data_IF_309056204387
#
_entry.id   IF_309056204387
#
_cell.length_a   1.000
_cell.length_b   1.000
_cell.length_c   1.000
_cell.angle_alpha   90.00
_cell.angle_beta   90.00
_cell.angle_gamma   90.00
#
_symmetry.space_group_name_H-M   'P 1'
#
loop_
_entity.id
_entity.type
_entity.pdbx_description
1 polymer ?
#
# COMPACT_ATOMS: atom_id res chain seq x y z
N UNK A 1 2.17 19.26 1.85
CA UNK A 1 2.08 19.44 0.43
C UNK A 1 0.97 18.64 0.68
N UNK A 2 -0.12 18.87 -0.12
CA UNK A 2 -1.23 17.93 -0.52
C UNK A 2 -0.98 16.96 -1.43
N UNK A 3 -1.67 15.80 -0.51
CA UNK A 3 -0.89 14.05 -1.15
C UNK A 3 -1.56 14.85 -3.06
N UNK A 4 -1.29 14.05 -3.33
CA UNK A 4 -1.24 13.60 -4.97
C UNK A 4 -2.10 12.28 -5.48
N UNK A 5 -3.29 12.66 -6.22
CA UNK A 5 -4.16 11.65 -6.48
C UNK A 5 -4.12 11.15 -7.98
N UNK A 6 -3.34 10.31 -8.26
CA UNK A 6 -3.16 9.79 -9.83
C UNK A 6 -4.42 9.77 -10.26
N UNK A 7 -4.81 10.10 -11.27
CA UNK A 7 -6.30 9.94 -12.35
C UNK A 7 -5.74 9.22 -13.72
N UNK A 8 -6.46 8.21 -13.93
CA UNK A 8 -6.28 7.53 -15.31
C UNK A 8 -7.73 7.48 -16.14
N UNK A 9 -8.03 8.12 -16.95
CA UNK A 9 -9.09 8.54 -17.72
C UNK A 9 -9.64 7.98 -18.89
N UNK A 10 -9.97 6.83 -19.43
CA UNK A 10 -10.07 6.29 -20.53
C UNK A 10 -11.53 6.51 -21.17
N UNK A 11 -11.47 6.89 -22.78
CA UNK A 11 -12.40 7.08 -22.90
C UNK A 11 -13.05 6.45 -24.19
N UNK A 12 -14.15 5.48 -24.10
CA UNK A 12 -14.87 4.85 -25.34
C UNK A 12 -15.55 5.52 -26.42
N UNK A 13 -14.71 6.30 -27.54
CA UNK A 13 -14.82 7.02 -28.70
C UNK A 13 -13.46 6.70 -29.64
N UNK A 14 -13.62 7.06 -30.35
CA UNK A 14 -13.05 7.25 -32.26
C UNK A 14 -11.47 7.94 -31.62
N UNK A 15 -10.26 7.77 -31.82
CA UNK A 15 -9.48 8.43 -32.10
C UNK A 15 -9.21 10.15 -32.33
N UNK A 16 -10.13 10.46 -33.35
CA UNK A 16 -10.64 11.47 -33.77
C UNK A 16 -11.50 12.23 -32.88
N UNK A 17 -12.43 11.96 -32.45
CA UNK A 17 -12.95 12.14 -31.18
C UNK A 17 -12.37 12.87 -29.93
N UNK A 18 -11.56 12.16 -29.28
CA UNK A 18 -10.77 12.46 -28.48
C UNK A 18 -9.78 13.14 -28.41
N UNK A 19 -8.92 13.55 -29.76
CA UNK A 19 -8.43 14.77 -30.67
C UNK A 19 -9.25 16.20 -30.13
N UNK A 20 -10.28 15.67 -31.23
CA UNK A 20 -11.25 16.91 -30.62
C UNK A 20 -11.79 17.23 -29.08
N UNK A 21 -11.60 16.66 -28.10
CA UNK A 21 -11.79 16.70 -26.97
C UNK A 21 -10.66 17.44 -26.08
N UNK A 22 -9.63 16.71 -25.96
CA UNK A 22 -8.33 17.31 -25.84
C UNK A 22 -8.06 18.87 -26.79
N UNK A 23 -8.49 18.84 -27.48
CA UNK A 23 -8.10 19.77 -28.12
C UNK A 23 -9.06 21.18 -27.47
N UNK A 24 -10.31 20.88 -26.96
CA UNK A 24 -11.09 21.79 -26.56
C UNK A 24 -10.77 21.90 -25.21
N UNK A 25 -10.16 20.80 -24.26
CA UNK A 25 -9.87 21.26 -22.89
C UNK A 25 -8.66 21.42 -22.70
N UNK A 26 -7.82 21.63 -23.39
CA UNK A 26 -6.37 22.09 -23.32
C UNK A 26 -5.92 23.43 -22.62
N UNK A 27 -5.15 23.27 -21.85
CA UNK A 27 -4.44 24.60 -21.78
C UNK A 27 -3.81 25.55 -22.75
N UNK A 28 -4.29 26.80 -22.69
CA UNK A 28 -3.89 27.13 -24.06
C UNK A 28 -2.37 28.05 -24.08
N UNK A 29 -1.92 27.57 -24.93
CA UNK A 29 -0.70 27.61 -25.28
C UNK A 29 0.57 28.88 -24.70
N UNK A 30 1.13 29.48 -24.03
CA UNK A 30 1.98 30.76 -23.64
C UNK A 30 1.79 30.79 -22.28
N UNK A 31 1.41 29.69 -21.18
CA UNK A 31 1.88 29.91 -19.81
C UNK A 31 2.93 29.20 -19.65
N UNK A 32 4.31 29.42 -19.65
CA UNK A 32 5.36 28.48 -19.23
C UNK A 32 4.79 27.38 -18.20
N UNK A 33 4.28 26.13 -18.14
CA UNK A 33 3.97 25.47 -17.39
C UNK A 33 5.21 24.94 -16.65
N UNK A 34 5.33 25.35 -15.72
CA UNK A 34 6.42 24.86 -14.65
C UNK A 34 5.34 23.76 -14.20
N UNK A 35 6.32 22.33 -14.09
CA UNK A 35 5.47 21.33 -13.27
C UNK A 35 4.34 20.48 -14.34
N UNK A 36 4.50 20.49 -15.42
CA UNK A 36 3.87 19.33 -16.67
C UNK A 36 2.38 19.82 -16.16
N UNK A 37 1.81 21.06 -15.91
CA UNK A 37 0.52 21.68 -15.94
C UNK A 37 -0.40 20.97 -17.80
N UNK A 38 -0.86 20.21 -17.70
CA UNK A 38 -1.00 19.18 -18.72
C UNK A 38 -2.11 20.08 -19.60
N UNK A 39 -2.44 18.95 -20.49
CA UNK A 39 -3.04 19.42 -21.42
C UNK A 39 -4.75 19.53 -21.39
N UNK A 40 -4.98 18.93 -19.62
CA UNK A 40 -6.33 19.37 -19.18
C UNK A 40 -6.35 20.63 -18.25
N UNK A 41 -7.42 21.41 -18.82
CA UNK A 41 -7.55 22.67 -17.87
C UNK A 41 -9.11 22.76 -17.35
N UNK A 42 -9.55 22.71 -16.29
CA UNK A 42 -10.70 22.17 -15.68
C UNK A 42 -11.26 23.71 -15.82
N UNK A 43 -10.69 24.86 -16.00
CA UNK A 43 -11.55 26.50 -16.22
C UNK A 43 -11.85 26.15 -17.74
N UNK A 44 -12.09 25.05 -18.90
CA UNK A 44 -12.33 25.11 -20.32
C UNK A 44 -13.81 24.21 -20.14
N UNK A 45 -13.88 23.54 -18.82
CA UNK A 45 -14.81 22.48 -18.40
C UNK A 45 -16.03 23.32 -17.21
N UNK A 46 -15.55 23.44 -15.89
CA UNK A 46 -15.80 24.39 -15.14
C UNK A 46 -15.38 25.79 -14.94
N UNK A 47 -15.47 26.55 -15.86
CA UNK A 47 -14.75 27.85 -15.19
C UNK A 47 -15.01 28.71 -14.20
N UNK A 48 -14.52 28.88 -13.83
CA UNK A 48 -14.12 29.57 -12.51
C UNK A 48 -14.05 31.54 -12.53
N UNK A 49 -15.28 32.08 -11.87
CA UNK A 49 -16.06 33.19 -11.96
C UNK A 49 -15.11 34.16 -11.74
N UNK A 50 -15.52 35.00 -12.91
CA UNK A 50 -14.18 36.60 -12.57
C UNK A 50 -14.67 37.28 -11.16
N UNK A 51 -15.78 37.26 -10.59
CA UNK A 51 -15.61 37.49 -8.79
C UNK A 51 -15.34 36.74 -8.21
N UNK A 52 -14.40 35.55 -7.56
CA UNK A 52 -13.92 34.98 -7.30
C UNK A 52 -12.50 35.32 -7.01
N UNK A 53 -12.02 35.48 -5.62
CA UNK A 53 -10.67 36.03 -5.33
C UNK A 53 -9.38 34.99 -5.54
N UNK A 54 -8.75 35.20 -7.00
CA UNK A 54 -7.60 34.61 -7.38
C UNK A 54 -6.08 34.68 -6.76
N UNK A 55 -6.12 35.39 -5.68
CA UNK A 55 -4.57 35.72 -5.07
C UNK A 55 -4.42 34.60 -4.02
N UNK A 56 -3.42 35.25 -3.32
CA UNK A 56 -2.63 34.51 -1.66
C UNK A 56 -3.52 34.91 -1.04
N UNK A 57 -4.16 33.32 -0.70
CA UNK A 57 -4.98 33.12 0.62
C UNK A 57 -4.58 33.22 1.87
N UNK A 58 -4.33 34.29 2.56
CA UNK A 58 -3.91 34.48 4.12
C UNK A 58 -5.24 34.63 4.70
N UNK A 59 -5.04 34.84 6.19
CA UNK A 59 -6.20 35.14 7.04
C UNK A 59 -7.22 36.25 6.76
N UNK A 60 -6.59 37.33 6.30
CA UNK A 60 -7.15 38.48 6.13
C UNK A 60 -8.22 38.37 5.14
N UNK A 61 -7.68 38.35 3.93
CA UNK A 61 -8.38 37.67 2.60
C UNK A 61 -9.56 36.73 2.40
N UNK A 62 -9.06 35.49 3.78
CA UNK A 62 -10.36 34.38 4.07
C UNK A 62 -11.69 35.10 4.83
N UNK A 63 -11.14 36.30 5.61
CA UNK A 63 -12.50 37.18 6.50
C UNK A 63 -12.84 37.91 5.10
N UNK A 64 -12.29 38.77 4.15
CA UNK A 64 -12.65 39.40 3.27
C UNK A 64 -13.76 38.82 2.37
N UNK A 65 -12.87 37.64 1.87
CA UNK A 65 -14.32 36.88 0.52
C UNK A 65 -14.79 36.11 1.16
N UNK A 66 -14.56 35.50 2.36
CA UNK A 66 -15.25 34.09 2.74
C UNK A 66 -14.93 32.86 2.03
N UNK A 67 -16.18 32.22 1.16
CA UNK A 67 -16.45 31.33 0.55
C UNK A 67 -16.22 32.01 -0.94
N UNK A 68 -15.81 33.05 -1.34
CA UNK A 68 -15.79 33.51 -2.77
C UNK A 68 -13.77 33.81 -3.05
N UNK A 69 -13.76 32.57 -2.31
CA UNK A 69 -11.97 32.68 -2.81
C UNK A 69 -11.92 31.40 -3.95
N UNK A 70 -10.51 31.35 -4.70
CA UNK A 70 -10.28 29.84 -5.12
C UNK A 70 -10.37 28.84 -4.95
N UNK A 71 -9.68 28.60 -3.71
CA UNK A 71 -9.78 27.81 -2.78
C UNK A 71 -10.79 26.48 -2.39
N UNK A 72 -11.79 27.45 -1.77
CA UNK A 72 -13.26 26.82 -1.38
C UNK A 72 -13.91 26.72 -2.60
N UNK A 73 -13.90 27.70 -4.14
CA UNK A 73 -14.41 27.37 -4.73
C UNK A 73 -14.29 26.22 -5.64
N UNK A 74 -13.08 26.14 -5.92
CA UNK A 74 -12.25 24.53 -6.70
C UNK A 74 -12.89 23.20 -6.20
N UNK A 75 -12.44 23.21 -4.60
CA UNK A 75 -13.41 22.04 -3.62
C UNK A 75 -14.53 22.10 -4.14
N UNK A 76 -15.33 23.17 -3.98
CA UNK A 76 -16.96 22.82 -4.62
C UNK A 76 -17.18 22.52 -5.47
N UNK A 77 -16.96 22.78 -6.67
CA UNK A 77 -17.01 23.11 -7.82
C UNK A 77 -16.11 22.01 -8.83
N UNK A 78 -14.97 21.80 -8.30
CA UNK A 78 -13.97 20.97 -9.25
C UNK A 78 -13.64 19.52 -8.64
N UNK A 79 -14.58 19.42 -7.10
CA UNK A 79 -13.63 18.87 -6.15
C UNK A 79 -12.68 17.72 -5.91
N UNK A 80 -11.48 18.80 -6.41
CA UNK A 80 -10.17 19.42 -5.72
C UNK A 80 -9.42 20.15 -5.68
N UNK A 81 -8.43 20.73 -5.35
CA UNK A 81 -8.07 22.08 -4.69
C UNK A 81 -7.32 22.63 -5.83
N UNK A 82 -6.74 22.15 -7.16
CA UNK A 82 -6.02 22.60 -8.11
C UNK A 82 -6.65 21.86 -9.16
N UNK A 83 -6.19 22.87 -10.51
CA UNK A 83 -6.46 22.35 -11.51
C UNK A 83 -5.38 20.91 -11.62
N UNK A 84 -5.35 20.35 -13.37
CA UNK A 84 -5.08 18.76 -13.56
C UNK A 84 -3.47 19.26 -13.88
N UNK A 85 -2.26 18.71 -13.13
CA UNK A 85 -1.22 18.44 -13.83
C UNK A 85 -0.12 17.17 -13.78
N UNK A 86 0.81 17.17 -14.34
CA UNK A 86 1.46 15.79 -14.46
C UNK A 86 0.90 14.90 -15.76
N UNK A 87 0.26 15.74 -16.89
CA UNK A 87 -0.47 15.08 -18.27
C UNK A 87 0.20 14.13 -18.98
N UNK A 88 -0.20 12.78 -19.00
CA UNK A 88 0.37 11.61 -19.71
C UNK A 88 -0.92 11.10 -21.28
N UNK A 89 -0.62 10.81 -21.89
CA UNK A 89 -1.50 9.92 -23.10
C UNK A 89 -0.97 8.60 -23.25
N UNK A 90 -1.91 7.40 -23.59
CA UNK A 90 -1.60 6.47 -24.06
C UNK A 90 -3.09 5.67 -24.74
N UNK A 91 -2.73 5.83 -25.97
CA UNK A 91 -3.92 5.43 -27.07
C UNK A 91 -5.27 6.36 -26.20
N UNK A 92 -6.42 5.96 -25.79
CA UNK A 92 -7.88 6.53 -25.69
C UNK A 92 -7.95 6.59 -24.33
N UNK A 93 -6.50 6.25 -23.11
CA UNK A 93 -6.53 6.73 -21.92
C UNK A 93 -5.40 8.24 -21.47
N UNK A 94 -5.86 8.68 -20.88
CA UNK A 94 -5.36 9.79 -20.60
C UNK A 94 -5.02 9.75 -18.88
N UNK A 95 -3.47 10.09 -18.47
CA UNK A 95 -3.35 10.40 -16.78
C UNK A 95 -3.03 11.60 -16.64
N UNK A 96 -3.67 12.24 -15.30
CA UNK A 96 -3.17 13.20 -14.73
C UNK A 96 -3.25 13.21 -13.63
N UNK A 97 -2.29 14.46 -12.35
CA UNK A 97 -2.98 14.38 -11.02
C UNK A 97 -3.70 15.63 -10.42
N UNK A 98 -4.16 15.39 -9.38
CA UNK A 98 -4.80 16.24 -8.81
C UNK A 98 -4.29 16.32 -7.39
N UNK A 99 -5.31 17.66 -6.15
CA UNK A 99 -4.46 17.44 -4.92
C UNK A 99 -6.13 17.30 -4.23
N UNK A 100 -5.57 15.75 -3.34
CA UNK A 100 -6.41 15.69 -2.58
C UNK A 100 -7.48 14.45 -2.71
N UNK A 101 -8.47 14.86 -3.96
CA UNK A 101 -9.05 14.37 -4.03
C UNK A 101 -9.55 14.60 -5.87
N UNK A 102 -10.21 13.22 -5.94
CA UNK A 102 -10.46 13.02 -7.95
C UNK A 102 -11.79 14.22 -8.35
N UNK A 103 -11.45 14.08 -9.30
CA UNK A 103 -12.72 15.77 -9.53
C UNK A 103 -13.53 15.03 -10.20
N UNK A 104 -14.69 14.11 -9.65
CA UNK A 104 -15.46 14.44 -9.87
C UNK A 104 -16.58 14.77 -11.01
N UNK A 105 -16.72 16.31 -10.40
CA UNK A 105 -17.52 16.88 -11.10
C UNK A 105 -17.06 17.60 -12.45
N UNK A 106 -15.89 17.62 -12.68
CA UNK A 106 -15.41 17.63 -13.89
C UNK A 106 -15.99 16.83 -15.00
N UNK A 107 -15.21 15.61 -15.00
CA UNK A 107 -15.35 14.48 -15.35
C UNK A 107 -17.10 14.13 -15.66
N UNK A 108 -17.98 14.50 -14.79
CA UNK A 108 -19.42 14.32 -15.14
C UNK A 108 -19.65 15.39 -16.17
N UNK A 109 -19.39 16.92 -15.75
CA UNK A 109 -19.40 17.86 -17.08
C UNK A 109 -18.90 17.43 -18.49
N UNK A 110 -17.76 16.89 -18.02
CA UNK A 110 -16.87 16.75 -19.13
C UNK A 110 -17.77 15.99 -20.61
N UNK A 111 -18.58 14.52 -19.85
CA UNK A 111 -19.14 13.61 -20.63
C UNK A 111 -20.78 14.32 -20.53
N UNK A 112 -21.40 15.57 -19.99
CA UNK A 112 -22.13 16.20 -20.53
C UNK A 112 -21.76 17.19 -21.73
N UNK A 113 -20.67 17.74 -21.46
CA UNK A 113 -20.29 18.68 -23.06
C UNK A 113 -20.07 17.59 -24.09
N UNK A 114 -19.84 16.37 -24.07
CA UNK A 114 -20.01 15.56 -25.32
C UNK A 114 -20.73 14.36 -24.70
N UNK A 115 -22.10 14.50 -25.62
CA UNK A 115 -22.78 13.49 -25.35
C UNK A 115 -22.72 12.25 -25.68
N UNK A 116 -22.76 10.85 -25.47
CA UNK A 116 -22.46 10.09 -26.25
C UNK A 116 -21.16 9.41 -25.99
N UNK A 117 -20.14 9.94 -25.20
CA UNK A 117 -18.95 9.50 -24.95
C UNK A 117 -18.79 9.04 -23.55
N UNK A 118 -18.78 7.44 -23.46
CA UNK A 118 -18.28 6.89 -22.11
C UNK A 118 -17.08 7.07 -21.71
N UNK A 119 -17.00 7.18 -20.12
CA UNK A 119 -15.80 7.27 -20.24
C UNK A 119 -15.84 6.53 -18.66
N UNK A 120 -14.50 5.69 -18.04
CA UNK A 120 -14.15 5.43 -16.99
C UNK A 120 -13.00 5.51 -16.54
N UNK A 121 -13.08 6.41 -15.26
CA UNK A 121 -12.20 6.94 -14.24
C UNK A 121 -11.49 6.44 -13.21
N UNK A 122 -10.47 5.96 -12.99
CA UNK A 122 -9.85 5.06 -12.05
C UNK A 122 -8.78 6.25 -11.24
N UNK A 123 -8.93 6.24 -10.02
CA UNK A 123 -8.11 6.99 -9.23
C UNK A 123 -7.52 6.24 -7.55
N UNK A 124 -6.16 6.93 -7.77
CA UNK A 124 -6.24 6.31 -6.30
C UNK A 124 -4.90 7.40 -5.49
N UNK A 125 -4.65 7.85 -4.42
CA UNK A 125 -4.12 8.65 -3.95
C UNK A 125 -2.41 8.14 -3.75
N UNK A 126 -1.76 8.98 -3.67
CA UNK A 126 -0.32 8.50 -2.89
C UNK A 126 0.42 7.60 -2.04
N UNK A 127 -0.34 7.55 -1.35
CA UNK A 127 -0.90 6.88 0.02
C UNK A 127 -1.93 5.35 -0.42
N UNK A 128 -0.88 4.15 -0.77
CA UNK A 128 -1.43 3.42 -1.32
C UNK A 128 -1.84 2.70 -0.64
N UNK A 129 -3.31 2.10 -1.45
CA UNK A 129 -4.99 1.61 -0.76
C UNK A 129 -5.43 2.52 0.03
N UNK A 130 -5.05 3.70 -0.17
CA UNK A 130 -6.49 4.75 0.58
C UNK A 130 -6.98 5.68 -0.48
N UNK A 131 -8.53 6.39 -0.22
CA UNK A 131 -8.69 7.10 -1.27
C UNK A 131 -8.58 7.01 -2.95
N UNK A 132 -8.76 5.65 -3.24
CA UNK A 132 -9.04 5.00 -4.48
C UNK A 132 -10.02 4.23 -5.08
N UNK A 133 -10.79 4.10 -6.32
CA UNK A 133 -11.71 3.24 -6.52
C UNK A 133 -11.94 4.27 -8.41
N UNK A 134 -12.88 3.31 -9.02
CA UNK A 134 -13.75 3.58 -10.28
C UNK A 134 -14.49 3.93 -10.48
N UNK A 135 -15.10 5.38 -11.63
CA UNK A 135 -16.09 5.54 -11.65
C UNK A 135 -16.85 5.61 -13.29
N UNK A 136 -17.63 5.55 -13.90
CA UNK A 136 -18.35 5.41 -15.28
C UNK A 136 -18.83 6.14 -15.34
N UNK A 137 -18.72 7.13 -16.35
CA UNK A 137 -19.71 8.44 -16.53
C UNK A 137 -20.26 8.49 -17.95
N UNK A 138 -21.23 9.35 -18.13
CA UNK A 138 -21.78 9.23 -19.40
C UNK A 138 -23.49 10.53 -19.19
N UNK A 139 -22.88 11.21 -20.08
CA UNK A 139 -24.02 12.55 -20.68
C UNK A 139 -24.21 13.05 -19.20
N UNK A 140 -23.13 13.81 -18.87
CA UNK A 140 -23.19 14.54 -17.20
C UNK A 140 -23.40 13.46 -15.98
N UNK A 141 -23.81 12.09 -16.39
CA UNK A 141 -23.93 11.63 -14.46
C UNK A 141 -23.04 10.42 -14.86
N UNK A 142 -23.09 10.43 -13.34
CA UNK A 142 -22.01 8.72 -12.59
C UNK A 142 -23.13 7.93 -12.97
N UNK A 143 -22.64 6.50 -14.25
CA UNK A 143 -23.65 5.84 -14.82
C UNK A 143 -23.08 4.32 -13.64
N UNK A 144 -21.86 4.77 -12.69
CA UNK A 144 -21.34 3.66 -12.53
C UNK A 144 -20.15 3.80 -11.06
N UNK A 145 -19.99 2.98 -10.43
CA UNK A 145 -18.54 2.84 -9.32
C UNK A 145 -18.58 2.27 -8.90
N UNK A 146 -17.23 1.66 -8.22
CA UNK A 146 -16.50 0.75 -7.77
C UNK A 146 -15.49 1.11 -6.83
N UNK A 147 -15.77 0.87 -5.41
CA UNK A 147 -14.39 1.10 -4.64
C UNK A 147 -14.36 -0.32 -4.01
N UNK A 148 -13.22 -0.02 -3.61
CA UNK A 148 -12.60 -1.54 -3.34
C UNK A 148 -13.16 -2.04 -1.49
N UNK A 149 -13.41 -3.05 -1.50
CA UNK A 149 -13.44 -3.61 -0.26
C UNK A 149 -13.06 -3.93 0.70
N UNK A 150 -11.62 -4.52 0.51
CA UNK A 150 -10.90 -4.63 1.24
C UNK A 150 -9.56 -3.82 1.11
N UNK A 151 -8.60 -4.07 2.28
CA UNK A 151 -7.42 -3.65 1.86
C UNK A 151 -6.37 -4.17 0.39
N UNK A 152 -6.64 -5.63 0.72
CA UNK A 152 -5.86 -6.10 -0.70
C UNK A 152 -5.91 -5.37 -1.92
N UNK A 153 -7.64 -5.37 -2.00
CA UNK A 153 -7.92 -4.87 -3.30
C UNK A 153 -7.65 -3.52 -3.53
N UNK A 154 -7.63 -2.76 -3.00
CA UNK A 154 -7.63 -1.26 -2.49
C UNK A 154 -5.96 -0.67 -2.85
N UNK A 155 -4.70 -1.87 -2.89
CA UNK A 155 -3.98 -1.47 -2.60
C UNK A 155 -3.46 -1.95 -3.94
N UNK A 156 -3.72 -3.00 -4.53
CA UNK A 156 -3.71 -3.99 -6.08
C UNK A 156 -4.36 -2.68 -7.07
N UNK A 157 -5.53 -2.13 -6.76
CA UNK A 157 -6.14 -1.03 -7.56
C UNK A 157 -5.29 0.15 -8.00
N UNK A 158 -4.65 0.90 -6.57
CA UNK A 158 -3.73 1.73 -6.43
C UNK A 158 -2.38 1.53 -7.19
N UNK A 159 -1.86 0.15 -7.13
CA UNK A 159 -0.38 -0.29 -7.86
C UNK A 159 -0.67 -0.07 -9.15
N UNK A 160 -2.27 -0.59 -10.17
CA UNK A 160 -2.25 -0.50 -10.85
C UNK A 160 -2.72 1.27 -11.68
N UNK A 161 -3.68 2.07 -11.07
CA UNK A 161 -3.49 2.95 -11.28
C UNK A 161 -1.90 3.92 -11.38
N UNK A 162 -1.14 3.94 -10.64
CA UNK A 162 0.04 4.37 -10.69
C UNK A 162 1.08 3.82 -11.62
N UNK A 163 1.23 2.46 -11.83
CA UNK A 163 2.02 1.71 -12.22
C UNK A 163 3.07 1.13 -11.81
N UNK A 164 2.58 0.78 -10.17
CA UNK A 164 3.45 0.49 -9.68
C UNK A 164 3.39 -1.33 -9.15
N UNK A 165 4.78 -1.33 -8.15
CA UNK A 165 4.49 -3.02 -7.65
C UNK A 165 4.96 -2.84 -6.15
N UNK A 166 4.20 -4.11 -5.66
CA UNK A 166 4.62 -3.76 -4.18
C UNK A 166 5.69 -4.04 -3.63
N UNK A 167 6.72 -4.46 -4.89
CA UNK A 167 8.18 -4.37 -4.26
C UNK A 167 8.50 -2.44 -4.56
N UNK A 168 8.35 -2.07 -5.12
CA UNK A 168 8.28 -0.35 -5.27
C UNK A 168 8.07 -0.28 -3.96
N UNK A 169 7.08 -0.62 -3.00
CA UNK A 169 7.00 -0.20 -1.25
C UNK A 169 7.30 -1.24 -0.59
N UNK A 170 8.12 -2.23 -0.84
CA UNK A 170 9.05 -3.05 0.43
C UNK A 170 8.12 -3.20 0.91
N UNK A 171 6.72 -4.15 0.05
CA UNK A 171 5.67 -4.52 0.33
C UNK A 171 5.68 -6.06 -0.20
N UNK A 172 4.68 -7.35 1.03
CA UNK A 172 4.52 -8.69 0.15
C UNK A 172 2.82 -8.64 0.55
N UNK A 173 2.65 -10.35 0.01
CA UNK A 173 1.25 -10.21 0.52
C UNK A 173 1.49 -11.09 1.87
N UNK A 174 0.57 -10.66 2.46
CA UNK A 174 0.55 -12.13 3.65
C UNK A 174 0.20 -13.52 4.01
N UNK A 175 0.67 -14.02 4.98
CA UNK A 175 0.79 -15.87 4.44
C UNK A 175 -0.97 -16.17 4.56
N UNK A 176 -1.93 -15.35 5.13
CA UNK A 176 -3.37 -15.30 5.19
C UNK A 176 -4.02 -15.25 3.74
N UNK A 177 -3.04 -14.11 2.47
CA UNK A 177 -3.56 -13.76 1.65
C UNK A 177 -4.52 -12.65 1.55
N UNK A 178 -4.34 -12.18 2.37
CA UNK A 178 -5.80 -10.87 2.42
C UNK A 178 -5.53 -9.81 2.57
N UNK A 179 -4.08 -9.46 2.81
CA UNK A 179 -3.55 -7.77 2.23
C UNK A 179 -2.28 -8.20 2.44
N UNK A 180 -1.68 -6.84 2.28
CA UNK A 180 -0.27 -6.89 1.93
C UNK A 180 0.51 -5.71 3.67
N UNK A 181 1.58 -6.50 3.73
CA UNK A 181 2.35 -6.01 4.71
C UNK A 181 3.91 -5.81 4.63
N UNK A 182 4.19 -4.67 5.13
CA UNK A 182 5.86 -3.94 4.58
C UNK A 182 6.79 -4.95 5.42
N UNK A 183 7.92 -5.23 4.70
CA UNK A 183 8.61 -6.15 5.23
C UNK A 183 10.28 -4.60 5.46
N UNK A 184 10.20 -4.10 6.63
CA UNK A 184 10.62 -3.21 6.79
C UNK A 184 12.50 -3.83 7.42
N UNK A 185 13.28 -2.79 7.89
CA UNK A 185 14.78 -3.82 8.24
C UNK A 185 14.18 -3.78 9.99
N UNK A 186 13.44 -3.27 10.61
CA UNK A 186 12.80 -3.43 11.99
C UNK A 186 12.55 -5.10 11.94
N UNK A 187 11.12 -5.12 10.46
CA UNK A 187 11.00 -7.09 11.23
C UNK A 187 12.14 -7.80 10.33
N UNK A 188 13.06 -7.61 9.87
CA UNK A 188 13.92 -8.25 9.71
C UNK A 188 14.85 -8.50 10.89
N UNK A 189 14.88 -7.49 11.55
CA UNK A 189 15.62 -7.77 13.13
C UNK A 189 15.07 -8.94 13.81
N UNK A 190 13.71 -9.09 13.64
CA UNK A 190 13.06 -10.12 14.28
C UNK A 190 12.82 -11.18 13.54
N UNK A 191 13.71 -11.53 12.22
CA UNK A 191 14.14 -12.66 11.28
C UNK A 191 15.24 -13.11 12.34
N UNK A 192 15.27 -13.64 13.54
CA UNK A 192 16.68 -13.90 14.05
C UNK A 192 17.10 -15.33 13.74
N UNK A 193 18.35 -15.22 12.85
CA UNK A 193 19.45 -16.35 12.30
C UNK A 193 19.44 -17.25 13.49
N UNK A 194 18.20 -17.67 13.94
CA UNK A 194 18.21 -18.88 14.86
C UNK A 194 18.40 -20.17 14.07
N UNK A 195 19.26 -20.96 13.73
CA UNK A 195 19.34 -22.28 13.03
C UNK A 195 19.94 -21.87 11.63
N UNK A 196 20.58 -21.04 11.42
CA UNK A 196 20.89 -20.45 9.90
C UNK A 196 19.54 -20.47 9.05
N UNK A 197 18.14 -19.79 8.93
CA UNK A 197 17.35 -19.54 8.52
C UNK A 197 16.45 -18.82 9.35
N UNK A 198 15.89 -18.31 7.84
CA UNK A 198 14.90 -17.18 8.43
C UNK A 198 13.96 -17.51 9.33
N UNK A 199 14.12 -17.07 10.71
CA UNK A 199 12.88 -17.23 11.69
C UNK A 199 12.45 -16.02 12.23
N UNK A 200 10.87 -15.81 12.46
CA UNK A 200 10.36 -14.41 12.99
C UNK A 200 9.89 -15.07 14.42
N UNK A 201 10.25 -14.48 15.61
CA UNK A 201 9.92 -14.80 16.45
C UNK A 201 9.75 -13.51 17.52
N UNK A 202 8.71 -13.32 18.36
CA UNK A 202 7.83 -12.18 19.21
C UNK A 202 7.12 -12.95 20.22
N UNK A 203 6.82 -12.31 21.66
CA UNK A 203 6.23 -12.48 22.42
C UNK A 203 4.79 -11.93 22.08
N UNK A 204 4.67 -11.38 20.93
CA UNK A 204 3.23 -11.07 20.98
C UNK A 204 2.48 -11.90 20.16
N UNK A 205 1.41 -12.40 20.03
CA UNK A 205 0.90 -13.24 19.37
C UNK A 205 0.58 -12.65 17.90
N UNK A 206 1.09 -13.14 16.86
CA UNK A 206 1.04 -13.21 15.15
C UNK A 206 0.47 -14.31 14.79
N UNK A 207 -0.03 -13.53 13.65
CA UNK A 207 -1.60 -14.44 12.80
C UNK A 207 -0.68 -14.94 11.24
N UNK A 208 -1.52 -15.55 10.73
CA UNK A 208 -0.94 -15.29 8.91
C UNK A 208 -1.34 -13.49 8.44
N UNK A 209 -1.73 -13.24 9.08
CA UNK A 209 -2.17 -11.80 8.49
C UNK A 209 -0.76 -11.02 8.78
N UNK A 210 0.00 -11.25 9.61
CA UNK A 210 1.27 -10.28 9.98
C UNK A 210 2.78 -10.75 9.52
N UNK A 211 2.28 -12.13 8.74
CA UNK A 211 3.56 -12.66 8.28
C UNK A 211 3.31 -12.76 6.90
N UNK A 212 4.78 -12.82 6.25
CA UNK A 212 4.86 -12.81 4.45
C UNK A 212 4.32 -14.10 4.28
N UNK A 213 4.20 -14.17 2.69
CA UNK A 213 3.35 -15.07 2.27
C UNK A 213 5.00 -16.27 2.17
N UNK A 214 4.22 -17.23 2.40
CA UNK A 214 5.36 -18.73 2.22
C UNK A 214 5.80 -19.32 3.64
N UNK A 215 5.46 -18.43 4.86
CA UNK A 215 6.16 -18.09 6.27
C UNK A 215 4.90 -18.89 6.16
N UNK A 216 5.39 -19.97 8.01
CA UNK A 216 4.18 -20.54 8.87
C UNK A 216 4.69 -20.48 10.10
N UNK A 217 3.11 -20.05 11.12
CA UNK A 217 3.19 -19.38 12.14
C UNK A 217 3.12 -20.65 13.29
N UNK A 218 3.77 -20.84 13.96
CA UNK A 218 3.51 -21.73 15.11
C UNK A 218 3.51 -21.38 16.56
N UNK A 219 2.62 -21.56 17.12
CA UNK A 219 2.40 -21.14 18.95
C UNK A 219 2.71 -22.08 19.50
N UNK A 220 3.44 -21.80 20.74
CA UNK A 220 3.88 -22.76 21.56
C UNK A 220 3.82 -22.09 23.10
N UNK A 221 3.88 -22.99 23.22
CA UNK A 221 2.93 -22.16 25.39
C UNK A 221 3.84 -23.68 26.12
N UNK A 222 4.36 -22.85 27.37
CA UNK A 222 5.35 -23.00 28.40
C UNK A 222 4.68 -22.66 29.60
N UNK A 223 4.43 -23.54 30.47
CA UNK A 223 3.50 -22.86 31.56
C UNK A 223 2.67 -22.02 31.41
N UNK A 224 2.82 -20.32 31.48
CA UNK A 224 1.65 -19.27 31.66
C UNK A 224 2.49 -18.29 30.54
N UNK A 225 3.38 -18.80 29.75
CA UNK A 225 3.79 -17.96 28.64
C UNK A 225 3.50 -18.39 27.81
N UNK A 226 3.41 -17.74 26.40
CA UNK A 226 3.23 -17.77 24.67
C UNK A 226 3.96 -17.04 24.16
N UNK A 227 4.46 -18.03 23.32
CA UNK A 227 5.69 -17.54 22.13
C UNK A 227 5.01 -18.07 20.69
N UNK A 228 5.33 -17.03 20.25
CA UNK A 228 4.55 -17.02 18.19
C UNK A 228 6.35 -16.83 17.81
N UNK A 229 6.30 -18.20 16.85
CA UNK A 229 7.41 -17.48 15.48
C UNK A 229 6.71 -17.97 14.33
N UNK A 230 7.78 -17.56 13.28
CA UNK A 230 6.97 -17.81 12.18
C UNK A 230 8.56 -18.22 11.03
N UNK A 231 8.72 -19.43 10.48
CA UNK A 231 9.58 -19.52 9.32
C UNK A 231 8.94 -20.22 7.85
N UNK A 232 10.17 -19.91 7.00
CA UNK A 232 9.66 -20.36 5.87
C UNK A 232 9.45 -21.76 6.15
N UNK A 233 9.58 -22.49 6.83
CA UNK A 233 10.36 -24.01 7.33
C UNK A 233 8.59 -24.71 7.20
N UNK A 234 8.38 -25.40 6.61
CA UNK A 234 6.80 -26.43 6.78
C UNK A 234 6.91 -26.93 7.83
N UNK A 235 7.68 -27.48 8.47
CA UNK A 235 7.94 -28.55 9.71
C UNK A 235 8.87 -27.94 10.53
N UNK A 236 9.05 -28.03 11.68
CA UNK A 236 9.49 -27.53 12.64
C UNK A 236 9.59 -28.88 14.09
N UNK A 237 10.36 -29.31 14.38
CA UNK A 237 10.61 -30.44 15.09
C UNK A 237 11.20 -29.82 16.79
N UNK A 238 11.04 -30.25 17.67
CA UNK A 238 11.04 -30.19 18.99
C UNK A 238 12.00 -31.05 19.52
N UNK A 239 13.13 -30.82 19.75
CA UNK A 239 13.87 -32.41 20.48
C UNK A 239 14.56 -32.07 21.56
N UNK A 240 13.42 -33.03 22.91
CA UNK A 240 13.13 -32.44 23.94
C UNK A 240 14.56 -32.52 24.91
N UNK A 241 15.39 -33.91 24.27
CA UNK A 241 16.30 -33.67 24.92
C UNK A 241 17.71 -32.97 25.19
N UNK A 242 18.05 -32.43 23.92
CA UNK A 242 18.73 -31.19 23.27
C UNK A 242 18.73 -29.79 23.99
N UNK A 243 16.89 -29.63 24.06
CA UNK A 243 16.38 -28.63 23.91
C UNK A 243 16.07 -27.57 22.50
N UNK A 244 16.47 -28.14 21.72
CA UNK A 244 17.29 -28.03 20.44
C UNK A 244 15.22 -27.53 19.38
N UNK A 245 15.06 -26.58 18.85
CA UNK A 245 14.64 -26.07 17.77
C UNK A 245 15.35 -26.75 16.25
N UNK A 246 14.41 -27.35 15.26
CA UNK A 246 15.48 -28.17 14.32
C UNK A 246 14.29 -28.23 13.39
N UNK A 247 14.64 -28.19 12.22
CA UNK A 247 13.51 -28.72 11.03
C UNK A 247 14.23 -30.05 10.71
N UNK A 248 15.03 -31.10 11.00
CA UNK A 248 15.48 -32.33 11.17
C UNK A 248 15.28 -33.06 12.63
N UNK A 249 14.48 -33.80 12.67
CA UNK A 249 15.15 -34.81 14.45
C UNK A 249 16.40 -35.07 14.32
N UNK A 250 16.63 -34.38 15.49
CA UNK A 250 18.63 -34.60 15.79
C UNK A 250 18.33 -36.05 16.43
N UNK A 251 19.16 -37.01 15.80
CA UNK A 251 19.02 -38.54 16.66
C UNK A 251 20.40 -38.52 18.16
N UNK A 252 19.64 -37.75 19.11
CA UNK A 252 20.29 -38.16 20.56
C UNK A 252 20.45 -39.47 21.08
N UNK A 253 20.57 -40.65 20.83
CA UNK A 253 20.39 -41.79 21.36
C UNK A 253 19.16 -41.98 21.73
N UNK A 254 17.61 -42.05 21.45
CA UNK A 254 16.64 -42.59 21.41
C UNK A 254 15.29 -41.15 22.84
N UNK A 255 16.08 -40.08 22.62
CA UNK A 255 15.00 -39.05 22.99
C UNK A 255 14.14 -38.80 21.63
N UNK A 256 12.87 -38.49 21.68
CA UNK A 256 11.96 -38.55 20.65
C UNK A 256 11.99 -36.75 20.42
N UNK A 257 11.90 -36.32 18.63
CA UNK A 257 11.67 -35.30 18.67
C UNK A 257 9.79 -35.27 18.33
N UNK A 258 9.55 -34.02 18.72
CA UNK A 258 8.13 -33.91 18.70
C UNK A 258 8.13 -32.59 17.03
N UNK A 259 7.28 -32.97 16.30
CA UNK A 259 6.88 -32.23 15.35
C UNK A 259 5.67 -31.24 15.55
N UNK A 260 6.13 -29.80 15.54
CA UNK A 260 5.15 -29.14 15.25
C UNK A 260 4.73 -28.68 14.02
N UNK A 261 2.95 -28.69 14.18
CA UNK A 261 2.17 -28.68 13.24
C UNK A 261 1.26 -27.26 13.17
N UNK A 262 0.87 -26.64 12.67
CA UNK A 262 0.17 -25.32 13.03
C UNK A 262 -1.51 -25.81 13.56
N UNK A 263 -1.85 -27.02 13.65
CA UNK A 263 -2.96 -28.01 14.20
C UNK A 263 -2.38 -28.12 15.83
N UNK A 264 -1.04 -28.12 16.16
CA UNK A 264 -1.11 -28.92 17.44
C UNK A 264 -0.11 -27.84 18.08
N UNK A 265 -0.42 -26.86 19.03
CA UNK A 265 0.09 -26.21 20.19
C UNK A 265 0.46 -27.03 21.00
N UNK A 266 1.73 -27.42 21.32
CA UNK A 266 2.10 -28.30 22.24
C UNK A 266 2.16 -27.06 22.99
N UNK A 267 1.78 -27.88 24.42
CA UNK A 267 1.76 -27.34 25.72
C UNK A 267 3.94 -28.01 26.15
N UNK A 268 4.76 -27.23 26.41
CA UNK A 268 5.70 -27.90 27.01
C UNK A 268 5.97 -27.92 28.84
N UNK A 269 5.49 -29.63 28.93
CA UNK A 269 5.47 -29.17 30.82
C UNK A 269 6.58 -29.90 30.99
N UNK A 270 7.85 -28.97 31.64
CA UNK A 270 9.04 -29.52 32.38
C UNK A 270 10.33 -29.55 31.40
N UNK A 271 10.46 -28.43 30.31
CA UNK A 271 12.03 -28.17 29.97
C UNK A 271 12.27 -27.21 31.01
N UNK A 272 13.67 -27.11 30.71
CA UNK A 272 14.69 -26.48 31.66
C UNK A 272 15.05 -25.00 31.74
N UNK A 273 14.37 -24.81 30.11
CA UNK A 273 14.40 -23.34 29.80
C UNK A 273 12.79 -22.81 29.21
N UNK A 274 12.43 -21.60 28.84
CA UNK A 274 11.18 -20.69 27.91
C UNK A 274 12.14 -21.04 27.25
N UNK A 275 11.20 -21.16 25.95
CA UNK A 275 11.82 -20.86 24.25
C UNK A 275 12.60 -19.63 24.52
N UNK A 276 12.39 -18.32 24.83
CA UNK A 276 12.95 -17.44 24.81
C UNK A 276 14.76 -17.59 25.57
N UNK A 277 14.43 -18.10 27.05
CA UNK A 277 16.07 -18.45 27.48
C UNK A 277 16.72 -19.37 26.66
N UNK A 278 16.16 -20.56 26.15
CA UNK A 278 17.02 -20.77 24.86
C UNK A 278 17.67 -19.81 23.65
N UNK A 279 16.66 -19.27 23.23
CA UNK A 279 17.06 -18.51 21.84
C UNK A 279 18.68 -17.36 22.76
N UNK A 280 18.27 -16.60 23.81
CA UNK A 280 19.54 -15.78 24.74
C UNK A 280 20.70 -16.77 24.75
N UNK A 281 19.99 -18.19 25.41
CA UNK A 281 21.61 -18.81 25.05
C UNK A 281 22.37 -19.09 24.09
N UNK A 282 21.44 -19.68 23.31
CA UNK A 282 21.82 -19.69 21.90
C UNK A 282 22.87 -18.65 21.23
N UNK A 283 22.29 -17.27 21.18
CA UNK A 283 22.84 -16.52 20.80
C UNK A 283 24.30 -15.90 22.14
N UNK A 284 24.24 -16.55 23.06
CA UNK A 284 25.43 -16.00 24.03
C UNK A 284 26.58 -16.87 23.70
N UNK A 285 26.42 -18.12 23.42
CA UNK A 285 26.94 -19.39 22.76
C UNK A 285 27.61 -19.10 21.17
N UNK A 286 27.10 -18.56 20.26
CA UNK A 286 27.55 -18.31 19.24
C UNK A 286 28.24 -16.83 19.04
N UNK A 287 28.09 -15.92 20.41
CA UNK A 287 29.10 -14.84 20.19
C UNK A 287 30.14 -15.65 21.28
N UNK A 288 30.53 -16.15 22.46
CA UNK A 288 31.49 -16.90 22.55
C UNK A 288 32.14 -17.72 21.38
N UNK A 289 31.97 -18.45 20.63
CA UNK A 289 32.66 -18.95 19.56
C UNK A 289 33.08 -18.37 18.86
N UNK A 290 32.76 -17.03 18.32
CA UNK A 290 33.32 -16.39 17.27
C UNK A 290 34.67 -15.58 18.21
N UNK A 291 34.30 -15.24 19.24
CA UNK A 291 35.88 -14.57 20.52
C UNK A 291 36.42 -15.38 20.43
N UNK A 292 36.67 -16.71 20.64
CA UNK A 292 37.48 -17.86 20.54
C UNK A 292 38.34 -18.15 19.36
N UNK A 293 37.85 -17.90 18.02
CA UNK A 293 38.24 -18.15 17.11
C UNK A 293 39.21 -17.02 16.38
N UNK A 294 38.74 -15.66 17.08
CA UNK A 294 39.62 -14.41 16.87
C UNK A 294 40.99 -14.62 17.59
N UNK A 295 40.96 -15.46 18.39
CA UNK A 295 42.28 -15.52 19.22
C UNK A 295 43.35 -16.36 19.43
N UNK A 296 43.08 -17.56 18.40
CA UNK A 296 43.84 -18.46 17.67
C UNK A 296 44.28 -17.91 16.22
N UNK A 297 44.32 -17.31 15.86
CA UNK A 297 45.27 -16.52 14.45
C UNK A 297 46.35 -15.49 14.50
#
# INVERSE_FOLDING_TARGET
MPNHIQNRVTFDCSEEKLNEILTTIQKDSGENGNFGLGTVDFNKIIPMPDHIFKGLLGTEEKKIYGKNNWYDWSIENWGTKWNAYSFSRDGNTIGFQTAWSAPHPILAELTGMFPGVYITHEWADEDIGQNCGAREYLNGETVGETIPENNREAIEHAFEVWGYTAQDFEMCLNAAGTGYIRIDEETEYDLVELFGKNALYTTERITDEDIPQGFHCYHLRYDDEMFDFATVEPRVMINHAASVITTEPLDFGGSGALELTKENGINFTGAMFTLKGFIEYEKEALECTEEEGMTLG
#
